data_IF_721372806075
#
_entry.id   IF_721372806075
#
_cell.length_a   1.000
_cell.length_b   1.000
_cell.length_c   1.000
_cell.angle_alpha   90.00
_cell.angle_beta   90.00
_cell.angle_gamma   90.00
#
_symmetry.space_group_name_H-M   'P 1'
#
loop_
_entity.id
_entity.type
_entity.pdbx_description
1 polymer ?
#
# COMPACT_ATOMS: atom_id res chain seq x y z
N UNK A 1 -10.55 16.34 -7.36
CA UNK A 1 -9.29 15.90 -7.06
C UNK A 1 -9.37 14.66 -6.35
N UNK A 2 -8.49 13.41 -7.01
CA UNK A 2 -8.99 11.86 -6.39
C UNK A 2 -7.39 11.61 -4.89
N UNK A 3 -7.84 11.77 -4.37
CA UNK A 3 -7.45 11.50 -2.80
C UNK A 3 -7.06 10.20 -2.28
N UNK A 4 -5.89 10.16 -2.01
CA UNK A 4 -5.65 8.67 -1.13
C UNK A 4 -4.82 9.33 -0.32
N UNK A 5 -5.26 7.86 0.96
CA UNK A 5 -3.83 8.78 2.23
C UNK A 5 -2.68 6.85 2.39
N UNK A 6 -1.48 6.99 2.35
CA UNK A 6 -0.72 6.00 2.29
C UNK A 6 0.51 6.63 2.92
N UNK A 7 1.77 5.37 3.43
CA UNK A 7 2.81 5.73 3.74
C UNK A 7 3.48 5.01 2.52
N UNK A 8 4.73 5.93 2.36
CA UNK A 8 5.91 5.87 1.13
C UNK A 8 6.92 4.61 1.20
N UNK A 9 7.31 3.43 0.66
CA UNK A 9 8.02 2.93 1.03
C UNK A 9 9.52 4.14 0.80
N UNK A 10 10.59 3.63 2.05
CA UNK A 10 11.95 4.37 1.82
C UNK A 10 12.79 3.99 0.56
N UNK A 11 13.39 4.96 -0.22
CA UNK A 11 14.41 4.29 -0.86
C UNK A 11 15.08 2.96 -0.83
N UNK A 12 15.58 3.04 0.30
CA UNK A 12 16.54 2.17 0.86
C UNK A 12 16.04 0.56 0.65
N UNK A 13 14.69 0.64 0.99
CA UNK A 13 14.18 -0.90 1.00
C UNK A 13 13.44 -0.90 -0.74
N UNK A 14 13.75 -0.07 -1.57
CA UNK A 14 12.77 -0.46 -3.24
C UNK A 14 13.93 -1.69 -3.53
N UNK A 15 15.44 -1.45 -3.49
CA UNK A 15 16.13 -3.01 -4.24
C UNK A 15 15.42 -4.52 -3.90
N UNK A 16 14.93 -4.60 -2.50
CA UNK A 16 14.33 -5.62 -2.29
C UNK A 16 12.71 -5.94 -2.37
N UNK A 17 12.03 -4.98 -3.20
CA UNK A 17 10.75 -5.20 -4.16
C UNK A 17 10.86 -5.65 -5.09
N UNK A 18 12.09 -4.56 -6.18
CA UNK A 18 12.93 -5.21 -7.17
C UNK A 18 13.06 -5.95 -7.11
N UNK A 19 14.34 -7.05 -6.49
CA UNK A 19 14.46 -8.40 -6.85
C UNK A 19 13.27 -9.49 -7.01
N UNK A 20 12.42 -8.81 -6.06
CA UNK A 20 11.18 -10.19 -5.66
C UNK A 20 10.26 -9.66 -6.65
N UNK A 21 9.79 -8.67 -7.56
CA UNK A 21 9.24 -8.56 -8.90
C UNK A 21 10.00 -8.95 -10.07
N UNK A 22 11.41 -8.80 -10.21
CA UNK A 22 12.63 -9.72 -11.19
C UNK A 22 12.31 -10.90 -11.10
N UNK A 23 12.16 -11.79 -10.24
CA UNK A 23 12.02 -13.15 -10.11
C UNK A 23 10.36 -13.01 -10.51
N UNK A 24 9.43 -12.52 -9.86
CA UNK A 24 7.92 -12.70 -10.07
C UNK A 24 7.98 -12.73 -11.84
N UNK A 25 8.12 -11.90 -12.43
CA UNK A 25 8.09 -11.83 -13.76
C UNK A 25 8.89 -13.32 -14.73
N UNK A 26 9.98 -13.39 -13.85
CA UNK A 26 10.25 -14.88 -14.83
C UNK A 26 9.22 -16.07 -14.32
N UNK A 27 8.56 -16.10 -13.05
CA UNK A 27 7.89 -17.12 -13.16
C UNK A 27 6.31 -16.69 -13.92
N UNK A 28 6.43 -15.87 -13.53
CA UNK A 28 4.83 -14.93 -14.25
C UNK A 28 4.73 -13.94 -15.52
N UNK A 29 5.19 -14.50 -16.70
CA UNK A 29 5.58 -13.59 -17.51
C UNK A 29 4.59 -12.43 -17.83
N UNK A 30 3.01 -12.80 -17.66
CA UNK A 30 1.80 -12.10 -17.89
C UNK A 30 1.72 -11.28 -17.00
N UNK A 31 2.46 -11.14 -15.65
CA UNK A 31 2.36 -9.93 -14.74
C UNK A 31 3.08 -8.77 -14.72
N UNK A 32 1.96 -7.84 -15.00
CA UNK A 32 1.83 -6.52 -15.20
C UNK A 32 2.73 -5.96 -13.80
N UNK A 33 4.21 -6.28 -13.86
CA UNK A 33 4.58 -5.45 -12.37
C UNK A 33 4.63 -3.57 -12.50
N UNK A 34 4.23 -3.46 -10.80
CA UNK A 34 3.59 -2.09 -10.69
C UNK A 34 5.75 -1.49 -10.50
N UNK A 35 5.20 -0.19 -11.34
CA UNK A 35 7.06 0.56 -10.92
C UNK A 35 7.68 1.03 -9.96
N UNK A 36 8.58 1.14 -9.54
CA UNK A 36 8.68 1.19 -8.10
C UNK A 36 8.68 2.57 -7.78
N UNK A 37 8.52 3.48 -8.20
CA UNK A 37 8.02 4.77 -7.87
C UNK A 37 6.46 4.86 -7.34
N UNK A 38 5.47 3.72 -7.79
CA UNK A 38 4.57 3.59 -7.13
C UNK A 38 4.09 3.11 -5.96
N UNK A 39 5.15 2.22 -5.43
CA UNK A 39 4.91 1.09 -4.51
C UNK A 39 5.22 1.89 -3.13
N UNK A 40 3.74 1.68 -2.59
CA UNK A 40 3.14 1.89 -1.33
C UNK A 40 2.00 1.33 -0.41
N UNK A 41 2.30 1.43 0.69
CA UNK A 41 1.29 1.29 1.41
C UNK A 41 -0.03 1.89 1.68
N UNK A 42 -1.19 1.72 1.22
CA UNK A 42 -2.33 2.36 1.35
C UNK A 42 -2.79 1.89 2.56
N UNK A 43 -3.62 3.44 3.00
CA UNK A 43 -4.21 3.09 4.31
C UNK A 43 -5.82 3.57 4.11
N UNK A 44 -5.85 4.89 2.65
CA UNK A 44 -7.57 5.15 2.65
C UNK A 44 -7.66 5.71 1.09
N UNK A 45 -8.30 4.97 0.47
CA UNK A 45 -8.54 5.43 -0.95
C UNK A 45 -10.16 6.18 -0.54
N UNK A 46 -9.92 7.68 -0.72
CA UNK A 46 -10.94 8.53 -0.58
C UNK A 46 -11.86 8.76 -1.57
N UNK A 47 -10.91 8.78 -2.73
CA UNK A 47 -11.59 9.11 -4.49
C UNK A 47 -11.89 10.71 -4.83
N UNK A 48 -13.07 10.78 -5.76
CA UNK A 48 -12.94 12.42 -6.51
C UNK A 48 -13.59 12.88 -5.15
N UNK A 49 -13.11 13.88 -4.63
CA UNK A 49 -13.87 15.40 -3.42
C UNK A 49 -13.07 16.72 -4.31
N UNK A 50 -13.78 17.47 -3.62
CA UNK A 50 -13.74 19.11 -3.88
C UNK A 50 -12.18 19.08 -2.93
N UNK A 51 -11.46 19.78 -3.98
CA UNK A 51 -10.03 20.40 -3.69
C UNK A 51 -9.84 21.05 -2.17
N UNK A 52 -11.14 21.63 -2.22
CA UNK A 52 -11.04 22.35 -0.37
C UNK A 52 -10.93 21.66 0.58
N UNK A 53 -11.27 20.40 0.20
CA UNK A 53 -11.10 19.28 1.45
C UNK A 53 -9.66 18.85 2.06
N UNK A 54 -8.62 19.37 1.26
CA UNK A 54 -7.28 18.81 1.37
C UNK A 54 -6.93 19.29 2.46
N UNK A 55 -7.13 20.56 3.32
CA UNK A 55 -6.51 21.01 4.60
C UNK A 55 -7.21 19.73 5.79
N UNK A 56 -8.58 19.52 5.63
CA UNK A 56 -9.48 19.13 6.30
C UNK A 56 -8.80 17.09 6.64
N UNK A 57 -8.17 16.88 5.17
CA UNK A 57 -7.76 15.88 5.39
C UNK A 57 -6.27 15.83 5.94
N UNK A 58 -5.42 16.55 5.91
CA UNK A 58 -4.46 16.85 6.53
C UNK A 58 -4.36 16.51 8.25
N UNK A 59 -5.62 17.25 8.39
CA UNK A 59 -5.79 17.63 9.98
C UNK A 59 -6.79 16.23 10.45
N UNK A 60 -6.90 15.48 9.61
CA UNK A 60 -7.49 13.91 9.92
C UNK A 60 -6.21 13.13 10.27
N UNK A 61 -5.30 13.31 8.87
CA UNK A 61 -3.90 12.28 9.30
C UNK A 61 -3.18 12.82 10.61
N UNK A 62 -2.80 14.63 10.69
CA UNK A 62 -2.33 14.53 12.08
C UNK A 62 -3.17 14.20 13.09
N UNK A 63 -4.42 14.32 13.47
CA UNK A 63 -5.33 13.45 14.35
C UNK A 63 -4.51 12.08 14.78
N UNK A 64 -4.68 11.34 13.61
CA UNK A 64 -4.79 9.97 13.33
C UNK A 64 -3.31 9.64 14.07
N UNK A 65 -2.35 10.34 13.83
CA UNK A 65 -0.82 9.97 14.04
C UNK A 65 -0.38 10.67 15.45
N UNK A 66 -1.28 11.33 16.30
CA UNK A 66 -1.01 12.03 17.03
C UNK A 66 -0.60 10.90 18.48
N UNK A 67 0.94 11.03 19.07
CA UNK A 67 1.18 10.52 19.66
C UNK A 67 1.72 9.39 19.46
N UNK A 68 2.01 8.89 18.43
CA UNK A 68 2.56 7.59 17.90
C UNK A 68 3.33 8.22 17.12
N UNK A 69 4.96 6.96 18.08
CA UNK A 69 6.08 6.99 17.27
C UNK A 69 5.96 6.60 15.98
N UNK A 70 7.32 6.88 15.32
CA UNK A 70 7.71 5.80 14.44
C UNK A 70 8.82 4.70 14.54
N UNK A 71 8.00 3.53 13.38
CA UNK A 71 7.76 2.00 13.86
C UNK A 71 8.56 1.71 12.38
N UNK A 72 8.84 0.03 12.75
CA UNK A 72 8.93 -0.87 11.64
C UNK A 72 7.96 -2.20 11.24
N UNK A 73 8.25 -1.78 10.15
CA UNK A 73 7.08 -3.60 9.64
C UNK A 73 8.02 -3.86 8.28
N UNK A 74 8.27 -5.44 8.18
CA UNK A 74 8.54 -5.99 7.37
C UNK A 74 7.99 -6.85 6.37
N UNK A 75 8.04 -7.15 5.57
CA UNK A 75 7.79 -7.39 4.02
C UNK A 75 7.56 -9.61 4.51
N UNK A 76 6.37 -10.05 4.53
CA UNK A 76 6.16 -11.28 4.97
C UNK A 76 5.57 -12.60 4.29
N UNK A 77 4.98 -11.82 3.42
CA UNK A 77 4.12 -13.36 2.51
C UNK A 77 3.15 -12.17 1.74
N UNK A 78 3.41 -13.48 0.34
CA UNK A 78 2.56 -12.94 -1.15
C UNK A 78 1.49 -13.45 -1.08
N UNK A 79 0.59 -13.02 -1.69
CA UNK A 79 -1.28 -13.13 -2.33
C UNK A 79 -1.69 -12.31 -2.77
N UNK A 80 -2.86 -12.78 -2.94
CA UNK A 80 -3.71 -11.71 -4.15
C UNK A 80 -4.94 -11.07 -3.48
N UNK A 81 -5.66 -10.17 -4.48
CA UNK A 81 -6.92 -9.82 -4.45
C UNK A 81 -7.50 -10.28 -5.62
N UNK A 82 -8.57 -10.54 -5.81
CA UNK A 82 -9.85 -11.00 -4.58
C UNK A 82 -9.05 -12.58 -3.70
N UNK A 83 -8.22 -13.22 -4.82
CA UNK A 83 -7.73 -14.15 -3.61
C UNK A 83 -6.40 -14.90 -4.69
N UNK A 84 -5.39 -15.78 -3.63
CA UNK A 84 -4.27 -16.15 -4.30
C UNK A 84 -4.38 -16.92 -5.90
N UNK A 85 -5.60 -17.86 -5.49
CA UNK A 85 -5.85 -18.32 -6.70
C UNK A 85 -6.37 -17.81 -8.11
N UNK A 86 -6.76 -16.91 -7.87
CA UNK A 86 -7.68 -15.93 -9.32
C UNK A 86 -7.15 -14.30 -8.89
N UNK A 87 -5.84 -14.36 -8.91
CA UNK A 87 -5.25 -12.83 -8.52
C UNK A 87 -5.95 -11.84 -9.68
N UNK A 88 -6.42 -10.37 -9.07
CA UNK A 88 -6.29 -9.70 -10.48
C UNK A 88 -5.34 -8.36 -9.90
N UNK A 89 -4.37 -9.11 -8.32
CA UNK A 89 -3.69 -7.93 -7.84
C UNK A 89 -2.90 -9.01 -6.89
N UNK A 90 -1.32 -8.83 -6.97
CA UNK A 90 -0.73 -9.64 -6.23
C UNK A 90 0.43 -8.32 -5.64
N UNK A 91 0.02 -8.98 -4.34
CA UNK A 91 1.12 -8.01 -3.15
C UNK A 91 1.57 -8.83 -1.91
N UNK A 92 2.46 -7.86 -1.30
CA UNK A 92 3.21 -8.32 -0.05
C UNK A 92 2.34 -7.80 0.96
N UNK A 93 2.33 -8.81 1.99
CA UNK A 93 1.46 -8.54 3.17
C UNK A 93 2.94 -8.34 4.54
N UNK A 94 2.78 -7.60 5.63
CA UNK A 94 3.37 -7.21 6.49
C UNK A 94 3.58 -8.19 7.81
N UNK A 95 4.38 -7.98 8.27
CA UNK A 95 4.29 -8.20 10.06
C UNK A 95 5.70 -7.13 10.47
N UNK A 96 5.13 -7.22 11.94
CA UNK A 96 6.00 -6.26 12.77
C UNK A 96 4.83 -5.33 14.06
N UNK A 97 5.26 -4.01 13.75
CA UNK A 97 4.48 -3.60 14.42
C UNK A 97 3.04 -2.93 13.68
N UNK A 98 2.43 -4.04 13.26
CA UNK A 98 0.97 -4.09 12.56
C UNK A 98 0.29 -3.25 13.35
N UNK A 99 0.07 -3.65 14.86
CA UNK A 99 -1.28 -2.24 15.17
C UNK A 99 -1.11 -1.43 15.55
N UNK A 100 0.19 -0.71 15.54
CA UNK A 100 0.33 0.86 15.45
C UNK A 100 0.03 1.32 13.96
N UNK A 101 0.18 0.53 12.52
CA UNK A 101 -0.56 0.73 11.09
C UNK A 101 -2.13 0.67 11.47
N UNK A 102 -2.96 0.01 12.07
CA UNK A 102 -4.22 -0.37 12.16
C UNK A 102 -4.77 0.63 13.27
N UNK A 103 -4.18 1.36 14.29
CA UNK A 103 -4.29 2.43 15.19
C UNK A 103 -4.43 3.67 13.94
N UNK A 104 -3.03 3.60 13.24
CA UNK A 104 -3.12 5.19 12.57
C UNK A 104 -5.12 4.79 11.59
N UNK A 105 -4.85 3.70 10.70
CA UNK A 105 -5.99 3.29 9.74
C UNK A 105 -7.18 3.72 11.08
N UNK A 106 -7.45 3.60 11.65
CA UNK A 106 -8.81 3.31 12.87
C UNK A 106 -9.29 5.01 13.03
N UNK A 107 -7.78 5.75 12.94
CA UNK A 107 -7.85 7.39 13.48
C UNK A 107 -8.24 7.37 12.06
N UNK A 108 -7.75 7.27 11.11
CA UNK A 108 -7.98 8.35 9.74
C UNK A 108 -9.76 7.93 9.16
N UNK A 109 -9.94 6.15 9.42
CA UNK A 109 -11.63 5.90 9.22
C UNK A 109 -12.52 6.70 9.86
N UNK A 110 -11.77 7.25 11.49
CA UNK A 110 -13.28 8.09 12.17
C UNK A 110 -12.76 9.55 11.44
N UNK A 111 -11.88 10.04 11.18
CA UNK A 111 -12.03 11.12 10.98
C UNK A 111 -12.66 11.46 9.46
N UNK A 112 -12.63 10.36 8.59
CA UNK A 112 -13.40 10.17 7.57
C UNK A 112 -14.59 10.86 7.81
N UNK A 113 -15.24 9.49 8.14
CA UNK A 113 -16.64 9.40 9.01
C UNK A 113 -16.97 10.60 9.36
N UNK A 114 -15.99 11.47 10.35
CA UNK A 114 -16.60 12.69 10.51
C UNK A 114 -17.24 13.70 9.59
N UNK A 115 -16.57 13.50 8.65
CA UNK A 115 -16.82 14.38 7.31
C UNK A 115 -17.80 13.72 6.21
N UNK A 116 -18.47 12.65 7.06
CA UNK A 116 -19.43 11.88 6.17
C UNK A 116 -18.82 11.66 4.68
N UNK A 117 -17.09 11.09 4.21
CA UNK A 117 -16.58 10.41 3.57
C UNK A 117 -17.31 9.27 2.96
N UNK A 118 -16.31 8.35 2.24
CA UNK A 118 -16.58 6.70 1.80
C UNK A 118 -15.54 6.71 2.94
N UNK A 119 -15.70 5.33 3.13
CA UNK A 119 -14.61 4.26 4.30
C UNK A 119 -14.97 2.93 3.57
N UNK A 120 -13.98 2.25 3.11
CA UNK A 120 -14.02 0.85 3.20
C UNK A 120 -14.40 0.20 4.35
N UNK A 121 -15.46 -0.29 4.14
CA UNK A 121 -15.97 -1.29 5.65
C UNK A 121 -15.30 -2.71 5.33
N UNK A 122 -14.92 -3.14 4.41
CA UNK A 122 -13.98 -4.34 4.71
C UNK A 122 -12.79 -4.35 5.89
N UNK A 123 -12.51 -5.33 6.02
CA UNK A 123 -11.65 -5.19 7.36
C UNK A 123 -10.33 -4.59 6.03
N UNK A 124 -9.31 -4.45 6.71
CA UNK A 124 -8.15 -3.55 6.56
C UNK A 124 -7.15 -4.89 6.66
N UNK A 125 -6.58 -5.07 5.49
CA UNK A 125 -5.25 -6.14 5.26
C UNK A 125 -4.35 -5.18 5.09
N UNK A 126 -3.15 -4.68 5.63
CA UNK A 126 -2.21 -3.87 4.76
C UNK A 126 -1.18 -4.82 3.70
N UNK A 127 -1.30 -4.23 2.59
CA UNK A 127 -0.93 -4.83 1.88
C UNK A 127 0.44 -3.91 0.53
N UNK A 128 0.95 -4.47 -0.21
CA UNK A 128 2.01 -3.11 -1.01
C UNK A 128 1.89 -4.40 -2.22
N UNK A 129 1.12 -3.64 -3.15
CA UNK A 129 0.44 -4.30 -4.53
C UNK A 129 2.37 -4.37 -5.28
N UNK A 130 2.57 -5.19 -5.96
CA UNK A 130 3.74 -5.54 -6.84
C UNK A 130 3.22 -5.53 -8.11
N UNK A 131 2.55 -6.02 -8.50
CA UNK A 131 1.65 -6.50 -9.73
C UNK A 131 0.29 -6.45 -9.95
N UNK A 132 0.08 -6.66 -11.49
CA UNK A 132 -1.51 -6.46 -12.05
C UNK A 132 -1.64 -8.01 -12.69
N UNK A 133 -2.80 -7.98 -12.91
CA UNK A 133 -3.14 -8.94 -14.00
C UNK A 133 -4.25 -8.44 -14.91
N UNK A 134 -4.10 -8.82 -16.26
CA UNK A 134 -5.15 -8.03 -17.46
C UNK A 134 -6.60 -8.89 -17.18
N UNK A 135 -6.54 -10.23 -17.17
CA UNK A 135 -7.54 -11.22 -17.60
C UNK A 135 -7.18 -11.81 -16.35
N UNK A 136 -8.47 -13.53 -16.11
CA UNK A 136 -8.90 -14.36 -15.19
C UNK A 136 -7.48 -15.62 -15.39
N UNK A 137 -6.75 -14.66 -14.94
CA UNK A 137 -5.14 -15.38 -14.51
C UNK A 137 -5.11 -16.70 -13.17
N UNK A 138 -4.74 -17.61 -13.63
CA UNK A 138 -5.00 -18.53 -12.42
C UNK A 138 -3.82 -19.21 -11.86
N UNK A 139 -3.38 -19.22 -10.63
CA UNK A 139 -2.12 -19.65 -9.74
C UNK A 139 -2.44 -20.87 -9.61
N UNK A 140 -1.81 -22.31 -10.09
CA UNK A 140 -2.08 -23.62 -9.38
C UNK A 140 -0.85 -23.82 -7.66
N UNK A 141 -1.23 -24.83 -8.15
CA UNK A 141 -0.24 -25.48 -6.14
C UNK A 141 1.04 -25.13 -6.25
N UNK A 142 1.68 -25.43 -8.01
CA UNK A 142 2.99 -25.50 -8.03
C UNK A 142 3.66 -23.89 -8.27
N UNK A 143 2.86 -23.20 -8.94
CA UNK A 143 3.29 -21.88 -9.10
C UNK A 143 3.15 -21.24 -7.41
N UNK A 144 2.39 -21.50 -6.73
CA UNK A 144 2.09 -21.14 -5.60
C UNK A 144 3.30 -21.08 -4.44
N UNK A 145 3.94 -22.82 -4.69
CA UNK A 145 4.83 -23.18 -3.87
C UNK A 145 6.01 -22.42 -4.42
N UNK A 146 6.38 -21.58 -5.36
CA UNK A 146 7.12 -21.12 -6.19
C UNK A 146 6.87 -19.76 -6.20
N UNK A 147 6.09 -18.92 -5.65
CA UNK A 147 5.41 -17.92 -5.20
C UNK A 147 6.53 -17.63 -3.61
N UNK A 148 5.47 -18.95 -2.70
CA UNK A 148 6.66 -18.57 -1.60
C UNK A 148 7.54 -18.70 -1.15
N UNK A 149 8.57 -19.45 -1.88
CA UNK A 149 10.01 -19.08 -2.03
C UNK A 149 10.36 -18.34 -2.37
N UNK A 150 10.11 -16.73 -3.12
CA UNK A 150 10.62 -15.50 -3.40
C UNK A 150 10.55 -14.72 -1.76
N UNK A 151 9.84 -15.26 -0.78
CA UNK A 151 9.31 -15.05 0.60
C UNK A 151 10.08 -15.47 1.54
N UNK A 152 10.80 -16.08 1.45
CA UNK A 152 12.16 -17.09 2.34
C UNK A 152 13.29 -16.16 2.51
N UNK A 153 13.67 -15.49 1.49
CA UNK A 153 15.25 -14.68 1.84
C UNK A 153 14.84 -13.61 3.50
N UNK A 154 15.66 -13.02 3.71
CA UNK A 154 15.63 -12.61 4.99
C UNK A 154 15.37 -10.63 4.60
N UNK A 155 14.18 -10.27 4.94
CA UNK A 155 13.66 -8.83 4.35
C UNK A 155 14.81 -7.93 5.39
N UNK A 156 14.96 -6.71 4.94
CA UNK A 156 15.27 -5.46 6.04
C UNK A 156 13.90 -4.99 5.81
N UNK A 157 13.59 -4.44 7.11
CA UNK A 157 12.76 -3.28 8.20
C UNK A 157 12.59 -1.83 7.20
N UNK A 158 10.91 -2.00 7.12
CA UNK A 158 10.83 -0.64 6.36
C UNK A 158 10.24 0.02 7.46
N UNK A 159 11.05 1.37 8.04
CA UNK A 159 10.99 2.41 8.71
C UNK A 159 9.73 3.34 8.35
N UNK A 160 8.79 3.43 9.09
CA UNK A 160 7.10 4.15 8.93
C UNK A 160 7.78 5.40 9.61
N UNK A 161 8.02 6.69 8.90
CA UNK A 161 8.26 7.65 10.26
C UNK A 161 7.11 8.96 9.43
N UNK A 162 6.31 8.66 8.47
CA UNK A 162 5.75 9.46 7.90
C UNK A 162 4.33 8.83 7.56
N UNK A 163 3.17 9.41 6.71
CA UNK A 163 2.17 9.56 6.05
C UNK A 163 1.98 10.44 5.06
N UNK A 164 1.62 10.11 4.06
CA UNK A 164 1.45 11.20 3.03
C UNK A 164 -0.20 11.20 2.41
N UNK A 165 -0.62 12.50 2.22
CA UNK A 165 -1.65 12.49 1.64
C UNK A 165 -1.38 12.73 -0.26
N UNK A 166 -2.15 12.18 -1.05
CA UNK A 166 -1.54 11.65 -2.41
C UNK A 166 -3.00 12.01 -2.89
N UNK A 167 -2.79 12.71 -4.52
CA UNK A 167 -3.83 13.02 -5.64
C UNK A 167 -2.88 11.88 -5.97
N UNK A 168 -4.38 11.51 -6.97
CA UNK A 168 -3.81 10.34 -8.45
C UNK A 168 -4.62 11.17 -9.13
N UNK A 169 -3.79 11.46 -10.60
CA UNK A 169 -4.30 12.01 -11.71
C UNK A 169 -3.89 10.96 -12.54
N UNK A 170 -5.26 10.58 -13.03
CA UNK A 170 -4.65 9.66 -14.60
C UNK A 170 -4.54 10.53 -16.28
N UNK A 171 -3.29 9.93 -16.42
CA UNK A 171 -3.15 10.39 -17.65
C UNK A 171 -2.87 9.09 -18.88
N UNK A 172 -2.28 9.06 -19.81
CA UNK A 172 -2.24 8.33 -21.08
C UNK A 172 -1.92 6.92 -20.15
N UNK A 173 -2.81 5.78 -20.64
CA UNK A 173 -2.45 4.90 -19.63
C UNK A 173 -1.75 4.14 -18.80
N UNK A 174 -1.60 5.21 -17.44
CA UNK A 174 -1.40 5.27 -16.40
C UNK A 174 -2.23 6.09 -15.51
N UNK A 175 -1.58 6.29 -13.98
CA UNK A 175 -2.15 7.13 -13.23
C UNK A 175 -0.49 7.94 -12.27
N UNK A 176 -0.72 8.99 -12.44
CA UNK A 176 0.67 9.49 -11.45
C UNK A 176 -0.07 9.89 -10.16
N UNK A 177 1.02 9.52 -9.48
CA UNK A 177 0.87 9.95 -7.75
C UNK A 177 1.73 10.99 -7.27
N UNK A 178 1.33 12.37 -7.27
CA UNK A 178 1.51 13.66 -6.62
C UNK A 178 1.02 13.61 -5.02
N UNK A 179 2.38 13.64 -4.14
CA UNK A 179 2.25 14.12 -2.77
C UNK A 179 2.10 15.74 -2.47
N UNK A 180 0.91 15.36 -1.71
CA UNK A 180 0.28 16.67 -1.54
C UNK A 180 0.66 17.28 0.21
N UNK A 181 0.93 16.79 0.89
CA UNK A 181 1.45 16.38 2.32
C UNK A 181 2.10 15.54 2.60
N UNK A 182 2.93 15.69 3.85
CA UNK A 182 3.66 14.60 4.37
C UNK A 182 3.81 14.90 6.20
N UNK A 183 3.38 14.30 6.43
CA UNK A 183 2.70 14.18 8.05
C UNK A 183 3.92 13.12 9.16
N UNK A 184 4.86 13.63 9.34
CA UNK A 184 5.55 12.83 10.27
C UNK A 184 5.05 12.44 11.64
N UNK A 185 5.37 11.16 11.86
CA UNK A 185 5.01 10.93 13.24
C UNK A 185 5.98 10.88 14.35
N UNK A 186 6.00 10.63 15.92
CA UNK A 186 6.77 11.17 16.55
C UNK A 186 8.10 9.91 16.41
N UNK A 187 9.06 11.34 16.66
CA UNK A 187 10.76 10.73 16.61
C UNK A 187 11.32 9.32 17.78
#
# INVERSE_FOLDING_TARGET
MRFFIALEIPSENLPQFQSIQTSLHTLIPQSKITNLDKIHLTLAFIGEQPDQLKDQLIQIIQTAVSGISSFEVTPAYIDGFPNLHHPQVLWIGVKGDIDKLLLIREGIKDGLESLALPVDERRFVPHITIAKFNNHFAINRGLEVDLEKLMVISFDPIKISSIKLFESVPEEGFHKHNSLAEISLKS
#
